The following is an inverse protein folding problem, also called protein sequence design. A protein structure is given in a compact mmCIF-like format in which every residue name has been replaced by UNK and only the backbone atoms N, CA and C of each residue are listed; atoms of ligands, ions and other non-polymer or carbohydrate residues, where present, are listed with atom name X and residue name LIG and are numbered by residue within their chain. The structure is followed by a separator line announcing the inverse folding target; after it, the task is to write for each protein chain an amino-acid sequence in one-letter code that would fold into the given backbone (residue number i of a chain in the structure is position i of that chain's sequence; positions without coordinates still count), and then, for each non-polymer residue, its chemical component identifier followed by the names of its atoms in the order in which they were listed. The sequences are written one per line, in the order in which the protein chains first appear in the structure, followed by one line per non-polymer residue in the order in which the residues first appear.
data_IF_986850551785
#
_entry.id   IF_986850551785
#
_cell.length_a   1.000
_cell.length_b   1.000
_cell.length_c   1.000
_cell.angle_alpha   90.00
_cell.angle_beta   90.00
_cell.angle_gamma   90.00
#
_symmetry.space_group_name_H-M   'P 1'
#
loop_
_entity.id
_entity.type
_entity.pdbx_description
1 polymer ?
#
# COMPACT_ATOMS: atom_id res chain seq x y z
N UNK A 1 -9.01 2.00 4.54
CA UNK A 1 -7.67 0.75 5.44
C UNK A 1 -8.04 0.55 6.71
N UNK A 2 -9.09 1.15 7.71
CA UNK A 2 -8.22 0.19 9.18
C UNK A 2 -9.35 -0.75 8.95
N UNK A 3 -9.66 -1.42 8.38
CA UNK A 3 -10.11 -3.03 7.81
C UNK A 3 -9.08 -3.88 7.68
N UNK A 4 -8.26 -3.26 6.75
CA UNK A 4 -7.26 -4.45 6.18
C UNK A 4 -6.35 -4.76 7.48
N UNK A 5 -5.66 -6.12 6.76
CA UNK A 5 -4.79 -6.49 7.45
C UNK A 5 -3.46 -5.81 8.15
N UNK A 6 -3.26 -4.49 6.59
CA UNK A 6 -2.29 -3.61 7.47
C UNK A 6 -2.63 -2.42 8.47
N UNK A 7 -3.81 -2.04 8.48
CA UNK A 7 -4.56 -1.25 9.24
C UNK A 7 -4.75 -1.72 10.70
N UNK A 8 -5.10 -3.28 10.66
CA UNK A 8 -4.97 -3.87 11.90
C UNK A 8 -3.92 -4.22 12.58
N UNK A 9 -2.93 -4.69 12.02
CA UNK A 9 -1.49 -4.43 12.34
C UNK A 9 -1.06 -3.16 13.26
N UNK A 10 -1.27 -2.13 12.66
CA UNK A 10 -0.48 -0.68 13.08
C UNK A 10 -2.15 0.00 13.66
N UNK A 11 -3.24 -0.62 14.01
CA UNK A 11 -4.04 -0.19 14.67
C UNK A 11 -4.94 1.42 14.11
N UNK A 12 -5.13 1.21 13.11
CA UNK A 12 -5.49 2.23 12.90
C UNK A 12 -6.95 2.93 13.05
N UNK A 13 -7.51 2.27 13.77
CA UNK A 13 -8.50 2.64 14.22
C UNK A 13 -8.16 3.48 14.95
N UNK A 14 -8.01 2.99 16.25
CA UNK A 14 -6.89 3.85 17.50
C UNK A 14 -6.16 5.20 16.60
N UNK A 15 -5.58 5.23 15.60
CA UNK A 15 -5.03 6.30 15.16
C UNK A 15 -5.70 7.51 14.55
N UNK A 16 -6.85 6.80 14.18
CA UNK A 16 -7.97 7.84 13.85
C UNK A 16 -8.89 8.36 15.15
N UNK A 17 -8.91 7.82 15.86
CA UNK A 17 -9.41 8.37 17.33
C UNK A 17 -8.52 9.14 17.66
N UNK A 18 -7.04 9.35 17.86
CA UNK A 18 -5.99 10.55 18.69
C UNK A 18 -6.00 11.78 18.49
N UNK A 19 -5.79 12.20 19.42
CA UNK A 19 -6.17 14.15 18.64
C UNK A 19 -4.91 14.50 17.54
N UNK A 20 -4.42 13.67 17.39
CA UNK A 20 -3.46 14.10 15.93
C UNK A 20 -2.77 12.44 15.57
N UNK A 21 -3.85 12.37 14.31
CA UNK A 21 -3.92 11.27 13.64
C UNK A 21 -2.55 11.42 12.86
N UNK A 22 -2.06 12.15 12.40
CA UNK A 22 -0.70 12.53 11.38
C UNK A 22 0.58 12.10 12.70
N UNK A 23 0.96 12.39 13.85
CA UNK A 23 1.38 11.73 14.51
C UNK A 23 1.63 10.52 14.75
N UNK A 24 0.42 10.46 15.51
CA UNK A 24 0.02 8.93 15.90
C UNK A 24 0.31 8.02 14.86
N UNK A 25 -0.08 8.21 13.39
CA UNK A 25 0.49 6.96 12.40
C UNK A 25 2.12 7.50 11.92
N UNK A 26 2.82 8.36 12.02
CA UNK A 26 3.97 7.99 12.01
C UNK A 26 4.76 7.41 13.13
N UNK A 27 4.19 7.57 14.31
CA UNK A 27 4.96 7.02 15.46
C UNK A 27 4.42 5.45 15.59
N UNK A 28 3.27 4.85 14.86
CA UNK A 28 3.04 3.78 14.74
C UNK A 28 3.56 2.55 13.10
N UNK A 29 3.49 3.65 12.44
CA UNK A 29 3.42 2.94 11.22
C UNK A 29 5.35 2.73 10.95
N UNK A 30 6.17 1.69 10.69
CA UNK A 30 7.63 2.15 10.48
C UNK A 30 7.61 2.68 8.46
N UNK A 31 9.05 2.86 8.44
CA UNK A 31 9.68 3.06 7.38
C UNK A 31 10.14 1.55 6.40
N UNK A 32 9.32 1.32 5.34
CA UNK A 32 10.12 0.36 4.26
C UNK A 32 10.07 0.50 3.40
N UNK A 33 11.63 0.18 3.29
CA UNK A 33 12.04 -0.32 1.19
C UNK A 33 11.25 -1.53 0.85
N UNK A 34 11.30 -1.08 -0.57
CA UNK A 34 10.58 -2.49 -1.20
C UNK A 34 10.55 -4.26 -0.76
N UNK A 35 11.73 -4.10 -0.34
CA UNK A 35 12.00 -5.72 -0.29
C UNK A 35 11.08 -5.82 1.32
N UNK A 36 11.12 -4.99 2.35
CA UNK A 36 10.87 -5.39 3.75
C UNK A 36 8.90 -4.88 3.68
N UNK A 37 8.33 -4.01 2.36
CA UNK A 37 7.26 -4.54 2.22
C UNK A 37 6.71 -5.48 1.63
N UNK A 38 7.49 -5.75 0.82
CA UNK A 38 7.19 -6.78 0.02
C UNK A 38 6.86 -8.25 0.72
N UNK A 39 7.97 -8.77 1.73
CA UNK A 39 7.97 -9.90 2.14
C UNK A 39 6.89 -9.47 3.53
N UNK A 40 6.84 -8.35 4.11
CA UNK A 40 5.70 -8.27 5.23
C UNK A 40 4.29 -8.49 4.62
N UNK A 41 3.92 -8.02 3.58
CA UNK A 41 2.80 -7.18 3.01
C UNK A 41 2.48 -7.69 1.54
N UNK A 42 3.12 -7.12 1.20
CA UNK A 42 2.32 -7.45 -0.88
C UNK A 42 2.93 -8.90 -1.51
N UNK A 43 3.51 -9.51 -0.88
CA UNK A 43 3.61 -11.01 -1.75
C UNK A 43 2.47 -11.96 -1.27
N UNK A 44 1.50 -11.06 -0.07
CA UNK A 44 -0.03 -11.88 -0.01
C UNK A 44 -0.91 -11.53 -0.78
N UNK A 45 -0.70 -10.30 -1.69
CA UNK A 45 -1.68 -9.57 -2.77
C UNK A 45 -1.24 -10.51 -3.85
N UNK A 46 0.12 -10.95 -4.36
CA UNK A 46 0.25 -12.06 -5.29
C UNK A 46 -0.12 -13.44 -5.18
N UNK A 47 -0.37 -13.66 -3.73
CA UNK A 47 -1.15 -15.10 -3.26
C UNK A 47 -2.30 -15.07 -3.45
N UNK A 48 -3.70 -14.10 -4.01
CA UNK A 48 -4.72 -13.70 -4.17
C UNK A 48 -5.55 -13.36 -2.80
N UNK A 49 -4.70 -12.85 -1.62
CA UNK A 49 -5.12 -11.85 -0.20
C UNK A 49 -5.87 -11.13 -0.62
N UNK A 50 -7.08 -10.65 -0.20
CA UNK A 50 -7.51 -9.20 -0.66
C UNK A 50 -7.30 -8.68 0.94
N UNK A 51 -7.37 -7.09 0.84
CA UNK A 51 -7.44 -6.51 2.25
C UNK A 51 -6.42 -6.50 2.68
N UNK A 52 -5.47 -6.27 2.34
CA UNK A 52 -3.92 -6.53 2.98
C UNK A 52 -3.33 -5.30 3.18
N UNK A 53 -3.17 -4.26 2.07
CA UNK A 53 -2.40 -2.78 2.35
C UNK A 53 -3.96 -1.81 2.01
N UNK A 54 -4.62 -2.10 1.04
CA UNK A 54 -5.92 -1.32 0.82
C UNK A 54 -6.86 -2.56 0.89
N UNK A 55 -8.23 -1.92 0.89
CA UNK A 55 -8.83 -2.42 0.63
C UNK A 55 -9.29 -3.15 -0.53
N UNK A 56 -10.14 -4.41 -0.61
CA UNK A 56 -9.88 -5.31 -1.91
C UNK A 56 -8.48 -5.86 -2.40
N UNK A 57 -8.32 -6.02 -3.60
CA UNK A 57 -7.57 -6.64 -4.13
C UNK A 57 -7.03 -5.97 -5.89
N UNK A 58 -5.96 -5.15 -5.71
CA UNK A 58 -5.23 -4.38 -6.89
C UNK A 58 -5.59 -5.30 -8.16
N UNK A 59 -5.87 -5.33 -9.25
CA UNK A 59 -6.50 -6.29 -10.17
C UNK A 59 -4.55 -6.06 -11.36
N UNK A 60 -3.84 -5.13 -11.06
CA UNK A 60 -2.74 -5.00 -11.87
C UNK A 60 -1.65 -4.61 -10.70
N UNK A 61 -0.14 -5.39 -11.09
CA UNK A 61 0.63 -4.88 -10.80
C UNK A 61 1.37 -4.06 -11.32
N UNK A 62 2.18 -3.03 -11.07
CA UNK A 62 3.29 -2.49 -11.92
C UNK A 62 4.97 -3.01 -11.94
N UNK A 63 5.47 -3.23 -13.38
CA UNK A 63 6.53 -3.82 -13.27
C UNK A 63 7.86 -2.85 -12.97
N UNK A 64 8.37 -2.49 -11.74
CA UNK A 64 9.35 -1.74 -11.64
C UNK A 64 10.99 -2.81 -11.94
N UNK A 65 11.76 -2.24 -13.14
CA UNK A 65 12.55 -2.96 -13.70
C UNK A 65 13.90 -3.13 -12.25
N UNK A 66 13.95 -2.21 -11.47
CA UNK A 66 14.50 -2.07 -10.00
C UNK A 66 16.60 -1.98 -10.66
N UNK A 67 17.08 -1.13 -10.30
CA UNK A 67 18.65 -1.09 -10.32
C UNK A 67 19.65 -1.96 -9.85
N UNK A 68 18.64 -2.87 -8.99
CA UNK A 68 19.68 -4.05 -8.35
C UNK A 68 19.66 -5.00 -8.61
N UNK A 69 17.74 -5.53 -9.16
CA UNK A 69 17.32 -7.02 -8.60
C UNK A 69 17.22 -7.48 -9.81
N UNK A 70 17.85 -9.05 -10.07
CA UNK A 70 17.43 -10.13 -11.01
C UNK A 70 15.83 -10.52 -11.23
N UNK A 71 14.78 -10.19 -10.24
CA UNK A 71 13.26 -9.94 -10.17
C UNK A 71 12.88 -8.39 -10.28
N UNK A 72 11.97 -8.42 -11.57
CA UNK A 72 11.53 -7.09 -10.97
C UNK A 72 10.20 -7.01 -9.78
N UNK A 73 10.32 -5.72 -9.51
CA UNK A 73 9.70 -4.75 -8.53
C UNK A 73 7.97 -5.38 -9.00
N UNK A 74 7.06 -5.83 -7.86
CA UNK A 74 5.67 -5.77 -8.56
C UNK A 74 4.89 -4.82 -7.54
N UNK A 75 4.99 -3.38 -7.68
CA UNK A 75 4.04 -2.63 -7.12
C UNK A 75 2.37 -2.97 -7.63
N UNK A 76 1.45 -3.05 -6.31
CA UNK A 76 0.11 -3.19 -6.57
C UNK A 76 -0.31 -1.61 -7.19
N UNK A 77 -0.86 -1.90 -8.42
CA UNK A 77 -1.45 -0.94 -8.75
C UNK A 77 -3.31 -0.61 -8.26
N UNK A 78 -3.82 0.22 -7.64
CA UNK A 78 -5.44 0.42 -7.46
C UNK A 78 -6.01 1.71 -8.71
N UNK A 79 -7.65 1.26 -8.59
CA UNK A 79 -7.96 1.85 -9.59
C UNK A 79 -8.03 3.52 -9.04
N UNK A 80 -8.18 3.60 -7.73
CA UNK A 80 -7.84 4.54 -7.23
C UNK A 80 -7.01 5.50 -7.66
N UNK A 81 -6.00 4.80 -7.69
CA UNK A 81 -4.70 5.65 -8.59
C UNK A 81 -4.85 5.72 -10.01
N UNK A 82 -5.35 4.84 -10.81
CA UNK A 82 -5.86 4.82 -12.19
C UNK A 82 -6.09 6.12 -12.49
N UNK A 83 -7.76 6.34 -11.57
CA UNK A 83 -8.19 7.38 -12.32
C UNK A 83 -7.77 8.63 -11.36
N UNK A 84 -6.78 8.66 -10.05
CA UNK A 84 -6.09 9.91 -10.09
C UNK A 84 -5.21 10.41 -11.56
N UNK A 85 -4.49 9.80 -11.56
CA UNK A 85 -3.63 9.88 -13.29
C UNK A 85 -4.35 10.18 -14.25
N UNK A 86 -5.79 9.32 -14.44
CA UNK A 86 -6.46 9.92 -15.37
C UNK A 86 -7.07 11.68 -15.75
N UNK A 87 -7.40 11.76 -14.46
CA UNK A 87 -8.29 13.38 -14.00
C UNK A 87 -6.63 14.70 -13.74
N UNK A 88 -5.25 13.86 -13.58
CA UNK A 88 -4.40 14.70 -13.56
C UNK A 88 -3.78 15.21 -15.10
N UNK A 89 -4.00 13.97 -15.67
CA UNK A 89 -4.05 14.46 -17.41
C UNK A 89 -4.93 15.56 -18.22
N UNK A 90 -6.42 14.74 -17.57
CA UNK A 90 -7.56 15.88 -18.66
C UNK A 90 -7.41 16.91 -18.44
N UNK A 91 -6.69 17.65 -16.96
CA UNK A 91 -6.57 18.91 -16.39
C UNK A 91 -5.57 19.65 -17.15
N UNK A 92 -4.63 19.11 -17.80
CA UNK A 92 -3.52 19.81 -18.75
C UNK A 92 -3.79 20.34 -19.81
#
# INVERSE_FOLDING_TARGET
AKDTSFGKAYAFEDILESNNPQQAFRNAVPYFDYNQINDAWWHKLHEGQTDVTWPGSPDYFALSSGTTGKTSKRIPVTDAMIDAIRQAGIKQ
#
